data_IF_300927505885
#
_entry.id   IF_300927505885
#
_cell.length_a   1.000
_cell.length_b   1.000
_cell.length_c   1.000
_cell.angle_alpha   90.00
_cell.angle_beta   90.00
_cell.angle_gamma   90.00
#
_symmetry.space_group_name_H-M   'P 1'
#
loop_
_entity.id
_entity.type
_entity.pdbx_description
1 polymer ?
#
# COMPACT_ATOMS: atom_id res chain seq x y z
N UNK A 1 -21.20 -29.18 -8.23
CA UNK A 1 -21.78 -27.97 -7.36
C UNK A 1 -20.06 -28.61 -5.71
N UNK A 2 -19.04 -27.33 -6.39
CA UNK A 2 -17.77 -27.74 -5.69
C UNK A 2 -18.23 -28.22 -3.75
N UNK A 3 -16.86 -28.72 -3.42
CA UNK A 3 -17.01 -28.99 -1.89
C UNK A 3 -15.58 -28.08 -1.20
N UNK A 4 -15.48 -27.55 -0.33
CA UNK A 4 -14.24 -26.94 -0.24
C UNK A 4 -14.19 -27.53 0.93
N UNK A 5 -12.84 -27.17 1.98
CA UNK A 5 -12.48 -27.38 3.37
C UNK A 5 -11.92 -25.76 3.34
N UNK A 6 -11.99 -26.03 5.01
CA UNK A 6 -11.35 -24.38 5.56
C UNK A 6 -10.15 -25.14 6.46
N UNK A 7 -9.15 -24.47 6.15
CA UNK A 7 -8.52 -24.46 7.49
C UNK A 7 -7.82 -23.15 8.08
N UNK A 8 -8.24 -22.98 9.71
CA UNK A 8 -8.00 -22.29 10.79
C UNK A 8 -6.89 -21.89 10.71
N UNK A 9 -5.33 -23.06 10.72
CA UNK A 9 -4.32 -22.85 10.58
C UNK A 9 -3.57 -21.83 9.93
N UNK A 10 -3.85 -22.44 8.57
CA UNK A 10 -3.61 -21.55 7.18
C UNK A 10 -4.20 -20.27 6.73
N UNK A 11 -5.82 -20.04 7.66
CA UNK A 11 -6.31 -19.21 7.09
C UNK A 11 -6.71 -19.13 5.97
N UNK A 12 -7.08 -20.07 5.16
CA UNK A 12 -7.41 -20.59 3.81
C UNK A 12 -8.47 -21.76 3.66
N UNK A 13 -8.74 -21.65 2.32
CA UNK A 13 -9.86 -22.87 1.92
C UNK A 13 -9.12 -23.13 0.81
N UNK A 14 -9.54 -24.84 0.46
CA UNK A 14 -8.92 -25.99 0.26
C UNK A 14 -10.04 -26.32 -0.92
N UNK A 15 -10.01 -26.45 -2.32
CA UNK A 15 -10.82 -27.26 -3.17
C UNK A 15 -10.59 -28.86 -3.46
N UNK A 16 -11.81 -29.35 -3.01
CA UNK A 16 -11.94 -30.81 -2.63
C UNK A 16 -11.37 -31.94 -3.60
N UNK A 17 -11.45 -31.32 -5.07
CA UNK A 17 -10.78 -31.97 -6.48
C UNK A 17 -9.46 -32.08 -5.72
N UNK A 18 -8.69 -31.19 -5.12
CA UNK A 18 -6.88 -31.37 -5.30
C UNK A 18 -6.66 -31.53 -3.92
N UNK A 19 -7.78 -32.49 -3.67
CA UNK A 19 -7.02 -33.32 -1.90
C UNK A 19 -5.75 -33.91 -2.02
N UNK A 20 -5.96 -34.75 -2.76
CA UNK A 20 -4.79 -35.68 -3.52
C UNK A 20 -2.91 -34.90 -3.44
N UNK A 21 -3.54 -33.84 -4.57
CA UNK A 21 -2.30 -32.98 -4.78
C UNK A 21 -2.03 -32.36 -3.80
N UNK A 22 -2.97 -31.76 -3.03
CA UNK A 22 -2.02 -31.34 -2.02
C UNK A 22 -1.18 -32.32 -0.65
N UNK A 23 -2.24 -33.66 -0.83
CA UNK A 23 -1.22 -34.77 0.41
C UNK A 23 0.05 -34.82 -0.18
N UNK A 24 -0.21 -35.43 -1.58
CA UNK A 24 1.26 -35.61 -2.41
C UNK A 24 2.28 -34.59 -1.86
N UNK A 25 1.80 -33.54 -2.17
CA UNK A 25 2.95 -32.56 -1.72
C UNK A 25 3.41 -31.92 -0.41
N UNK A 26 2.43 -32.33 0.53
CA UNK A 26 2.45 -32.27 1.78
C UNK A 26 2.34 -31.13 2.43
N UNK A 27 1.19 -30.72 1.78
CA UNK A 27 0.75 -29.40 2.28
C UNK A 27 -0.91 -29.23 2.23
N UNK A 28 -1.57 -30.67 2.56
CA UNK A 28 -2.66 -30.62 3.02
C UNK A 28 -2.66 -30.38 4.59
N UNK A 29 -3.59 -29.44 5.31
CA UNK A 29 -3.90 -29.19 6.21
C UNK A 29 -4.30 -29.72 7.47
N UNK A 30 -3.67 -30.44 8.44
CA UNK A 30 -4.21 -31.21 9.61
C UNK A 30 -5.75 -30.97 10.07
N UNK A 31 -6.10 -29.47 10.40
CA UNK A 31 -7.60 -29.08 10.71
C UNK A 31 -8.35 -28.72 10.07
N UNK A 32 -8.07 -29.66 8.40
CA UNK A 32 -9.03 -28.73 7.33
C UNK A 32 -10.60 -29.55 7.38
N UNK A 33 -11.75 -28.63 7.71
CA UNK A 33 -13.20 -28.89 7.74
C UNK A 33 -13.54 -28.67 6.46
N UNK A 34 -14.97 -29.75 6.22
CA UNK A 34 -15.40 -29.26 5.31
C UNK A 34 -16.54 -28.06 5.44
N UNK A 35 -16.56 -27.44 4.49
CA UNK A 35 -17.49 -25.89 4.36
C UNK A 35 -18.06 -26.41 3.60
N UNK A 36 -19.86 -25.40 3.40
CA UNK A 36 -20.17 -25.50 2.34
C UNK A 36 -20.09 -24.27 1.44
N UNK A 37 -20.62 -24.30 -0.72
CA UNK A 37 -20.15 -23.36 -1.39
C UNK A 37 -20.41 -21.55 -0.89
N UNK A 38 -21.85 -21.30 -0.13
CA UNK A 38 -22.25 -20.91 0.36
C UNK A 38 -21.09 -19.79 1.52
N UNK A 39 -20.35 -20.67 1.98
CA UNK A 39 -19.31 -20.18 3.05
C UNK A 39 -18.29 -19.62 2.29
N UNK A 40 -17.76 -20.24 1.58
CA UNK A 40 -16.79 -19.51 0.69
C UNK A 40 -16.61 -18.74 -0.37
N UNK A 41 -18.42 -18.66 -0.54
CA UNK A 41 -18.68 -17.14 -1.51
C UNK A 41 -18.40 -16.17 -0.58
N UNK A 42 -19.28 -16.08 0.55
CA UNK A 42 -19.22 -15.14 1.30
C UNK A 42 -17.97 -14.48 2.00
N UNK A 43 -16.83 -15.71 1.99
CA UNK A 43 -15.54 -15.51 2.65
C UNK A 43 -14.55 -15.22 1.72
N UNK A 44 -14.98 -15.04 0.63
CA UNK A 44 -13.97 -15.28 -1.00
C UNK A 44 -14.04 -13.38 -0.90
N UNK A 45 -14.76 -13.15 -0.65
CA UNK A 45 -15.11 -11.41 -1.29
C UNK A 45 -15.60 -10.52 0.49
N UNK A 46 -13.93 -9.88 0.77
CA UNK A 46 -13.96 -8.88 1.72
C UNK A 46 -14.68 -7.79 1.37
N UNK A 47 -15.86 -7.21 2.76
CA UNK A 47 -16.56 -6.31 2.36
C UNK A 47 -15.69 -5.06 2.95
N UNK A 48 -15.63 -4.19 2.74
CA UNK A 48 -15.48 -2.76 2.98
C UNK A 48 -14.35 -2.42 3.94
N UNK A 49 -13.47 -2.44 4.49
CA UNK A 49 -12.78 -2.30 6.05
C UNK A 49 -12.53 -3.70 6.67
N UNK A 50 -12.65 -4.84 6.25
CA UNK A 50 -13.03 -6.24 6.64
C UNK A 50 -11.79 -7.16 6.58
N UNK A 51 -11.17 -8.16 6.78
CA UNK A 51 -10.06 -9.11 6.38
C UNK A 51 -11.13 -10.30 6.92
N UNK A 52 -11.01 -11.43 6.20
CA UNK A 52 -10.88 -12.75 6.84
C UNK A 52 -9.65 -13.33 7.64
N UNK A 53 -10.03 -14.23 9.11
CA UNK A 53 -9.23 -14.13 9.84
C UNK A 53 -9.99 -15.47 10.51
N UNK A 54 -9.06 -16.53 11.39
CA UNK A 54 -9.72 -17.90 11.63
C UNK A 54 -10.24 -17.89 12.81
N UNK A 55 -11.90 -18.03 13.20
CA UNK A 55 -12.78 -18.08 14.45
C UNK A 55 -11.98 -19.44 14.98
N UNK A 56 -12.32 -19.17 16.55
CA UNK A 56 -12.17 -20.31 17.60
C UNK A 56 -13.09 -21.48 17.45
N UNK A 57 -14.18 -21.17 16.63
CA UNK A 57 -14.30 -22.28 16.52
C UNK A 57 -13.76 -23.51 14.82
N UNK A 58 -12.79 -22.81 14.78
CA UNK A 58 -12.41 -23.43 13.40
C UNK A 58 -12.75 -23.07 11.91
N UNK A 59 -14.00 -22.00 12.39
CA UNK A 59 -14.22 -21.33 10.73
C UNK A 59 -13.85 -19.89 10.34
N UNK A 60 -13.89 -19.38 9.48
CA UNK A 60 -13.91 -18.21 9.27
C UNK A 60 -14.34 -16.95 9.89
N UNK A 61 -13.73 -15.80 10.22
CA UNK A 61 -14.60 -14.33 10.68
C UNK A 61 -14.23 -13.85 9.86
N UNK A 62 -14.92 -12.24 10.36
CA UNK A 62 -14.69 -10.99 9.53
C UNK A 62 -14.15 -9.82 10.81
N UNK A 63 -13.06 -9.38 10.36
CA UNK A 63 -12.45 -8.86 11.67
C UNK A 63 -11.97 -7.43 10.95
N UNK A 64 -11.97 -6.64 11.57
CA UNK A 64 -11.87 -4.82 11.34
C UNK A 64 -9.97 -4.76 10.64
N UNK A 65 -9.93 -4.28 9.90
CA UNK A 65 -8.48 -3.75 9.37
C UNK A 65 -7.83 -3.59 10.47
N UNK A 66 -6.84 -3.66 11.34
CA UNK A 66 -5.91 -3.05 11.69
C UNK A 66 -5.40 -1.49 11.53
N UNK A 67 -5.76 -0.84 12.51
CA UNK A 67 -5.09 0.60 12.19
C UNK A 67 -3.36 0.70 12.49
N UNK A 68 -3.01 1.62 11.91
CA UNK A 68 -1.73 1.63 11.60
C UNK A 68 -0.97 2.24 13.18
N UNK A 69 -0.17 1.35 13.37
CA UNK A 69 0.74 1.98 14.48
C UNK A 69 1.15 3.50 14.53
N UNK A 70 1.58 4.37 15.32
CA UNK A 70 2.18 5.53 15.14
C UNK A 70 3.29 5.74 14.38
N UNK A 71 4.67 4.49 14.96
CA UNK A 71 5.41 4.36 13.97
C UNK A 71 5.55 3.96 12.23
N UNK A 72 4.31 3.02 12.15
CA UNK A 72 3.82 3.30 10.68
C UNK A 72 3.63 4.58 10.18
N UNK A 73 2.46 5.09 10.85
CA UNK A 73 2.04 6.45 10.17
C UNK A 73 3.59 7.44 9.72
N UNK A 74 3.97 7.50 10.62
CA UNK A 74 5.61 8.63 10.04
C UNK A 74 6.07 7.76 9.29
N UNK A 75 6.47 6.54 8.81
CA UNK A 75 7.25 5.45 8.02
C UNK A 75 6.60 6.13 7.16
N UNK A 76 5.42 5.92 6.45
CA UNK A 76 4.55 6.38 5.58
C UNK A 76 4.85 7.85 4.81
N UNK A 77 4.57 8.64 5.65
CA UNK A 77 4.74 10.45 5.87
C UNK A 77 6.35 10.76 5.30
N UNK A 78 7.17 9.70 5.52
CA UNK A 78 8.86 9.62 5.31
C UNK A 78 9.29 8.89 4.16
N UNK A 79 8.25 8.20 3.68
CA UNK A 79 8.50 7.80 2.18
C UNK A 79 7.65 8.65 1.44
N UNK A 80 6.37 8.97 1.51
CA UNK A 80 5.80 10.19 1.02
C UNK A 80 6.87 11.40 0.60
N UNK A 81 6.98 11.61 1.63
CA UNK A 81 7.74 13.20 1.76
C UNK A 81 9.45 12.66 0.56
N UNK A 82 9.66 11.63 0.33
CA UNK A 82 11.17 11.36 -0.09
C UNK A 82 10.61 11.32 -1.67
N UNK A 83 9.78 10.78 -1.50
CA UNK A 83 8.74 10.47 -3.47
C UNK A 83 8.52 11.31 -3.77
N UNK A 84 7.45 12.79 -3.27
CA UNK A 84 7.64 13.84 -3.33
C UNK A 84 8.80 14.44 -4.16
N UNK A 85 9.55 14.61 -2.92
CA UNK A 85 11.16 15.29 -3.04
C UNK A 85 11.97 14.88 -4.66
N UNK A 86 11.98 13.21 -4.83
CA UNK A 86 12.31 12.50 -5.94
C UNK A 86 11.86 12.71 -7.25
N UNK A 87 10.26 12.84 -6.65
CA UNK A 87 9.62 13.22 -8.24
C UNK A 87 9.63 14.90 -8.79
N UNK A 88 9.96 15.69 -8.01
CA UNK A 88 10.33 17.13 -8.20
C UNK A 88 11.39 17.62 -8.81
N UNK A 89 12.51 16.76 -8.20
CA UNK A 89 13.79 16.76 -8.57
C UNK A 89 14.27 16.06 -10.41
N UNK A 90 13.11 15.17 -10.56
CA UNK A 90 12.63 14.39 -11.74
C UNK A 90 12.23 15.50 -12.92
N UNK A 91 11.39 15.85 -12.18
CA UNK A 91 10.82 17.23 -13.37
C UNK A 91 11.96 18.17 -13.28
N UNK A 92 12.27 18.93 -12.60
CA UNK A 92 13.40 19.96 -13.07
C UNK A 92 14.54 19.07 -13.52
N UNK A 93 14.97 18.00 -13.49
CA UNK A 93 15.92 18.09 -14.58
C UNK A 93 15.37 17.31 -15.63
N UNK A 94 14.12 17.29 -15.92
CA UNK A 94 13.50 16.87 -17.12
C UNK A 94 13.34 18.14 -18.06
N UNK A 95 13.23 19.46 -17.82
CA UNK A 95 12.98 20.47 -17.83
C UNK A 95 14.36 21.33 -18.60
N UNK A 96 15.95 20.37 -18.15
CA UNK A 96 17.28 20.75 -18.21
C UNK A 96 17.25 22.05 -17.68
N UNK A 97 16.35 22.96 -16.41
CA UNK A 97 16.39 24.04 -15.78
C UNK A 97 18.10 23.91 -15.44
N UNK A 98 18.39 23.40 -14.45
CA UNK A 98 19.69 23.12 -13.52
C UNK A 98 20.92 23.57 -14.73
N UNK A 99 20.92 22.93 -15.66
CA UNK A 99 22.00 22.88 -16.50
C UNK A 99 21.90 24.32 -17.41
N UNK A 100 20.76 24.58 -18.25
CA UNK A 100 20.18 26.01 -18.51
C UNK A 100 20.77 27.00 -17.49
N UNK A 101 20.58 26.96 -16.26
CA UNK A 101 20.82 28.19 -14.83
C UNK A 101 22.34 28.16 -14.97
N UNK A 102 23.00 27.32 -15.53
CA UNK A 102 24.42 27.11 -14.81
C UNK A 102 25.34 28.11 -16.19
N UNK A 103 24.58 28.27 -17.49
CA UNK A 103 25.15 28.59 -18.41
C UNK A 103 24.46 29.85 -18.57
N UNK A 104 23.75 30.54 -17.94
CA UNK A 104 23.07 31.27 -18.14
C UNK A 104 21.80 31.64 -19.73
N UNK A 105 21.21 30.59 -19.80
CA UNK A 105 20.13 30.02 -21.09
C UNK A 105 18.84 30.66 -19.99
N UNK A 106 18.94 30.23 -18.53
CA UNK A 106 17.51 30.25 -17.74
C UNK A 106 17.16 31.65 -18.05
N UNK A 107 15.81 31.39 -18.87
CA UNK A 107 15.27 33.40 -18.83
C UNK A 107 13.68 33.20 -18.59
N UNK A 108 13.20 34.55 -18.44
CA UNK A 108 11.83 34.54 -18.64
C UNK A 108 10.70 33.26 -17.70
N UNK A 109 9.63 33.26 -18.39
CA UNK A 109 8.86 32.20 -17.61
C UNK A 109 9.32 30.65 -17.25
N UNK A 110 10.74 30.02 -18.18
CA UNK A 110 10.98 29.09 -17.04
C UNK A 110 12.13 29.18 -16.21
N UNK A 111 12.67 30.09 -16.03
CA UNK A 111 13.06 30.98 -14.75
C UNK A 111 12.29 31.13 -13.75
N UNK A 112 11.16 31.93 -14.15
CA UNK A 112 10.28 31.84 -12.69
C UNK A 112 9.75 30.46 -12.47
N UNK A 113 9.36 29.66 -13.51
CA UNK A 113 9.04 28.34 -13.25
C UNK A 113 10.03 27.40 -12.01
N UNK A 114 11.16 27.86 -12.61
CA UNK A 114 11.85 26.57 -11.68
C UNK A 114 12.50 27.37 -10.43
N UNK A 115 12.15 28.53 -10.09
CA UNK A 115 12.06 29.26 -8.71
C UNK A 115 10.75 28.75 -8.07
N UNK A 116 9.46 28.66 -8.92
CA UNK A 116 8.74 27.70 -7.58
C UNK A 116 9.06 26.23 -7.62
N UNK A 117 9.70 25.86 -8.06
CA UNK A 117 9.98 24.49 -8.55
C UNK A 117 11.01 24.45 -6.79
N UNK A 118 11.99 25.44 -6.87
CA UNK A 118 12.91 24.90 -5.75
C UNK A 118 11.77 25.86 -4.42
N UNK A 119 11.12 26.63 -4.66
CA UNK A 119 10.64 26.87 -3.59
C UNK A 119 9.67 25.63 -3.08
N UNK A 120 8.76 25.09 -3.99
CA UNK A 120 7.92 23.81 -3.73
C UNK A 120 8.98 22.53 -2.73
N UNK A 121 10.32 22.60 -3.31
CA UNK A 121 11.59 21.88 -2.78
C UNK A 121 11.86 22.03 -1.63
N UNK A 122 12.04 23.47 -1.09
CA UNK A 122 12.55 24.13 0.10
C UNK A 122 11.11 23.50 1.07
N UNK A 123 9.74 24.27 1.04
CA UNK A 123 8.83 23.78 1.62
C UNK A 123 8.64 22.04 1.95
N UNK A 124 9.18 21.01 0.82
CA UNK A 124 9.14 19.66 1.41
C UNK A 124 10.30 19.21 2.46
N UNK A 125 11.00 19.77 2.15
CA UNK A 125 12.44 19.55 2.99
C UNK A 125 12.28 20.17 4.58
N UNK A 126 11.30 20.92 4.93
CA UNK A 126 10.41 21.51 5.93
C UNK A 126 9.42 20.68 6.52
N UNK A 127 9.18 19.92 5.64
CA UNK A 127 7.98 19.21 6.27
C UNK A 127 8.36 18.28 7.52
N UNK A 128 7.83 18.57 8.53
CA UNK A 128 8.22 17.86 10.09
C UNK A 128 7.08 16.67 9.85
N UNK A 129 7.68 14.97 9.21
CA UNK A 129 6.83 14.17 9.82
C UNK A 129 6.42 13.57 10.54
N UNK A 130 7.05 14.08 11.91
CA UNK A 130 6.53 13.73 13.39
C UNK A 130 4.90 14.34 13.72
N UNK A 131 4.73 14.61 12.88
CA UNK A 131 3.37 15.73 12.91
C UNK A 131 2.10 14.78 12.01
N UNK A 132 2.79 13.36 11.66
CA UNK A 132 1.72 12.56 10.65
C UNK A 132 0.47 12.13 12.22
N UNK A 133 -0.74 11.43 11.30
CA UNK A 133 -1.05 12.16 10.00
C UNK A 133 -1.42 13.42 9.79
N UNK A 134 -1.24 14.63 10.35
CA UNK A 134 -1.81 15.68 10.35
C UNK A 134 -1.17 16.84 9.98
N UNK A 135 -0.01 16.46 8.41
CA UNK A 135 0.75 16.51 7.89
C UNK A 135 0.37 17.75 7.05
N UNK A 136 0.08 19.19 6.44
CA UNK A 136 -0.45 19.85 5.40
C UNK A 136 0.87 19.70 4.12
N UNK A 137 0.65 19.32 3.45
CA UNK A 137 1.60 18.95 2.30
C UNK A 137 1.60 20.19 1.68
N UNK A 138 3.28 20.74 0.78
CA UNK A 138 3.36 21.68 0.22
C UNK A 138 2.13 21.45 -1.45
N UNK A 139 1.78 22.35 -2.06
CA UNK A 139 1.08 22.15 -3.39
C UNK A 139 2.42 22.45 -4.62
N UNK A 140 2.12 21.60 -4.80
CA UNK A 140 2.83 21.06 -6.17
C UNK A 140 3.06 22.31 -7.42
N UNK A 141 3.65 23.04 -7.75
CA UNK A 141 3.43 24.22 -9.05
C UNK A 141 3.01 23.71 -10.23
N UNK A 142 2.04 24.67 -10.66
CA UNK A 142 1.11 24.24 -12.20
C UNK A 142 2.20 25.04 -13.40
#
# INVERSE_FOLDING_TARGET
MNVYYYSAMNNAFYLSENIDLYKEKGTWPSDAIIVEDSLFDEFNSPPPGKIRAAGENGLPVWVDIPHPTPGEIIAIAESKKKILISDANRYISSKQWPGKAAIGRLKGDELAQYNLWLDYLDELEAVDISTAPNIIWPEQPR
#
